data_IF_433517568898
#
_entry.id   IF_433517568898
#
_cell.length_a   1.000
_cell.length_b   1.000
_cell.length_c   1.000
_cell.angle_alpha   90.00
_cell.angle_beta   90.00
_cell.angle_gamma   90.00
#
_symmetry.space_group_name_H-M   'P 1'
#
loop_
_entity.id
_entity.type
_entity.pdbx_description
1 polymer ?
#
# COMPACT_ATOMS: atom_id res chain seq x y z
N UNK A 1 17.58 20.14 -8.10
CA UNK A 1 17.30 19.35 -7.68
C UNK A 1 15.79 18.37 -8.54
N UNK A 2 16.09 17.42 -9.09
CA UNK A 2 15.03 16.90 -9.98
C UNK A 2 14.36 16.02 -8.46
N UNK A 3 13.27 16.33 -7.94
CA UNK A 3 12.40 15.46 -7.26
C UNK A 3 11.60 14.73 -8.25
N UNK A 4 12.17 13.70 -8.97
CA UNK A 4 11.82 12.99 -9.99
C UNK A 4 9.95 12.20 -9.38
N UNK A 5 9.33 13.35 -10.16
CA UNK A 5 8.05 12.77 -10.03
C UNK A 5 7.26 11.34 -9.45
N UNK A 6 8.26 10.50 -8.91
CA UNK A 6 7.80 9.43 -8.44
C UNK A 6 6.45 9.32 -7.62
N UNK A 7 4.93 9.03 -8.19
CA UNK A 7 3.88 9.43 -7.98
C UNK A 7 3.86 8.09 -7.47
N UNK A 8 3.98 7.66 -6.08
CA UNK A 8 3.65 6.23 -5.35
C UNK A 8 2.33 6.50 -5.20
N UNK A 9 1.10 5.34 -5.59
CA UNK A 9 -0.26 5.34 -5.24
C UNK A 9 0.07 4.04 -4.41
N UNK A 10 -0.77 4.20 -3.30
CA UNK A 10 -0.76 3.27 -2.23
C UNK A 10 -2.39 3.09 -2.32
N UNK A 11 -2.82 1.64 -2.60
CA UNK A 11 -4.04 1.06 -2.76
C UNK A 11 -4.11 -0.04 -1.87
N UNK A 12 -4.57 0.91 -0.76
CA UNK A 12 -5.23 0.36 0.56
C UNK A 12 -6.18 -0.83 0.05
N UNK A 13 -6.57 -2.22 -0.77
CA UNK A 13 -7.60 -2.25 -0.83
C UNK A 13 -7.53 -4.14 0.03
N UNK A 14 -8.47 -4.11 0.92
CA UNK A 14 -8.48 -5.21 2.00
C UNK A 14 -9.11 -6.52 1.04
N UNK A 15 -8.46 -7.14 1.56
CA UNK A 15 -8.84 -8.76 0.71
C UNK A 15 -9.99 -9.44 1.90
N UNK A 16 -11.25 -9.35 1.47
CA UNK A 16 -12.50 -10.37 2.17
C UNK A 16 -11.20 -12.41 1.67
N UNK A 17 -11.32 -13.07 2.95
CA UNK A 17 -11.22 -13.69 2.63
C UNK A 17 -11.74 -14.89 4.31
N UNK A 18 -12.52 -15.64 3.52
CA UNK A 18 -13.39 -16.21 5.01
C UNK A 18 -14.39 -16.01 6.05
N UNK A 19 -14.62 -14.73 5.63
CA UNK A 19 -15.47 -13.78 6.78
C UNK A 19 -14.37 -12.39 7.27
N UNK A 20 -13.22 -12.96 7.14
CA UNK A 20 -12.47 -11.82 8.24
C UNK A 20 -12.06 -10.66 6.46
N UNK A 21 -11.37 -9.60 6.96
CA UNK A 21 -10.69 -8.71 6.00
C UNK A 21 -9.11 -8.49 6.43
N UNK A 22 -8.63 -9.34 5.77
CA UNK A 22 -6.95 -9.01 5.54
C UNK A 22 -6.72 -8.05 5.05
N UNK A 23 -6.10 -7.21 5.83
CA UNK A 23 -5.09 -5.65 5.91
C UNK A 23 -4.37 -6.31 4.69
N UNK A 24 -4.46 -5.56 3.81
CA UNK A 24 -3.21 -6.01 2.12
C UNK A 24 -3.29 -4.55 1.84
N UNK A 25 -1.87 -4.11 1.97
CA UNK A 25 -1.43 -2.85 0.59
C UNK A 25 -0.61 -3.25 -0.18
N UNK A 26 -0.82 -2.65 -1.51
CA UNK A 26 0.01 -2.58 -2.71
C UNK A 26 0.27 -1.43 -2.78
N UNK A 27 1.47 -0.72 -3.40
CA UNK A 27 2.17 -0.13 -3.43
C UNK A 27 2.62 -0.07 -5.22
N UNK A 28 1.93 0.89 -5.60
CA UNK A 28 2.89 1.16 -7.07
C UNK A 28 3.21 2.51 -7.20
N UNK A 29 3.89 2.56 -8.37
CA UNK A 29 5.02 3.46 -8.23
C UNK A 29 4.48 3.90 -10.01
N UNK A 30 4.47 5.38 -9.90
CA UNK A 30 3.96 5.74 -11.99
C UNK A 30 5.32 5.82 -12.09
N UNK A 31 6.07 5.53 -13.13
CA UNK A 31 7.23 5.91 -13.72
C UNK A 31 7.05 7.12 -14.61
N UNK A 32 8.07 8.04 -14.80
CA UNK A 32 7.63 9.23 -15.89
C UNK A 32 7.51 8.79 -17.29
N UNK A 33 7.80 7.45 -17.56
CA UNK A 33 7.44 6.82 -18.65
C UNK A 33 5.62 6.81 -19.28
N UNK A 34 5.05 6.58 -17.89
CA UNK A 34 3.53 6.48 -17.58
C UNK A 34 3.46 5.19 -17.17
N UNK A 35 4.61 4.29 -17.15
CA UNK A 35 4.26 2.66 -16.94
C UNK A 35 4.20 2.59 -14.83
N UNK A 36 3.11 2.09 -14.88
CA UNK A 36 2.73 1.22 -13.51
C UNK A 36 3.70 0.49 -12.95
N UNK A 37 4.82 0.69 -12.20
CA UNK A 37 5.47 -0.67 -11.58
C UNK A 37 4.99 -0.91 -10.59
N UNK A 38 4.63 -2.19 -10.09
CA UNK A 38 4.16 -2.54 -8.71
C UNK A 38 5.79 -2.70 -7.87
N UNK A 39 6.05 -1.51 -6.79
CA UNK A 39 7.34 -1.11 -5.87
C UNK A 39 7.32 -2.47 -4.82
N UNK A 40 5.97 -2.39 -4.26
CA UNK A 40 5.85 -3.10 -3.48
C UNK A 40 4.48 -3.79 -3.01
N UNK A 41 4.38 -5.15 -2.96
CA UNK A 41 2.76 -5.39 -2.31
C UNK A 41 3.35 -6.05 -0.94
N UNK A 42 2.63 -5.66 0.10
CA UNK A 42 2.66 -6.01 1.52
C UNK A 42 2.25 -7.28 1.72
N UNK A 43 1.73 -8.14 1.00
CA UNK A 43 1.19 -9.47 1.09
C UNK A 43 0.07 -9.16 2.01
N UNK A 44 -0.04 -10.74 3.21
CA UNK A 44 -0.96 -10.87 4.17
C UNK A 44 -0.64 -9.60 4.93
N UNK A 45 -1.27 -8.61 5.39
CA UNK A 45 -0.58 -8.21 7.05
C UNK A 45 -0.86 -8.79 8.50
N UNK A 46 -2.23 -8.50 8.22
CA UNK A 46 -3.09 -9.37 9.42
C UNK A 46 -4.79 -9.26 8.60
N UNK A 47 -5.22 -10.22 9.34
CA UNK A 47 -6.76 -10.35 9.42
C UNK A 47 -7.20 -9.43 10.50
N UNK A 48 -8.43 -9.00 9.97
CA UNK A 48 -9.33 -8.23 10.64
C UNK A 48 -10.86 -8.59 10.43
N UNK A 49 -11.89 -8.14 11.66
CA UNK A 49 -13.03 -8.56 11.82
C UNK A 49 -13.72 -7.69 10.94
N UNK A 50 -13.01 -6.15 10.91
CA UNK A 50 -13.71 -5.22 10.24
C UNK A 50 -12.81 -4.35 9.20
N UNK A 51 -13.54 -3.98 8.37
CA UNK A 51 -12.86 -3.81 6.77
C UNK A 51 -11.73 -2.62 7.00
N UNK A 52 -12.43 -1.27 8.43
CA UNK A 52 -12.44 -0.11 8.43
C UNK A 52 -10.85 -0.13 9.33
N UNK A 53 -10.85 -0.74 9.99
CA UNK A 53 -9.55 -1.38 10.58
C UNK A 53 -8.74 -1.73 10.18
N UNK A 54 -8.63 -3.19 8.98
CA UNK A 54 -8.13 -3.53 7.94
C UNK A 54 -7.36 -2.06 7.02
N UNK A 55 -8.02 -1.07 6.51
CA UNK A 55 -7.59 -0.42 5.72
C UNK A 55 -7.21 0.72 6.21
N UNK A 56 -7.37 1.49 7.58
CA UNK A 56 -6.38 2.17 8.25
C UNK A 56 -5.20 1.43 8.46
N UNK A 57 -4.85 0.06 8.97
CA UNK A 57 -3.45 -0.37 9.57
C UNK A 57 -2.98 -0.41 8.23
N UNK A 58 -3.46 -1.10 6.98
CA UNK A 58 -2.69 -1.17 5.61
C UNK A 58 -2.45 0.77 5.10
N UNK A 59 -2.79 1.38 5.39
CA UNK A 59 -2.59 3.22 4.65
C UNK A 59 -1.62 3.57 5.99
N UNK A 60 -1.73 3.07 7.16
CA UNK A 60 -0.68 3.40 8.47
C UNK A 60 0.87 2.83 7.44
N UNK A 61 0.58 1.62 7.53
CA UNK A 61 2.05 0.79 7.60
C UNK A 61 2.73 1.32 6.02
N UNK A 62 1.73 1.61 4.45
CA UNK A 62 2.55 2.16 3.46
C UNK A 62 2.84 3.35 3.72
N UNK A 63 2.29 4.34 4.32
CA UNK A 63 3.10 5.91 5.19
C UNK A 63 4.02 5.80 5.67
N UNK A 64 4.50 5.04 6.58
CA UNK A 64 5.62 4.26 7.43
C UNK A 64 6.37 3.32 6.67
N UNK A 65 6.46 3.31 5.47
CA UNK A 65 6.85 2.23 4.47
C UNK A 65 7.58 2.95 3.80
N UNK A 66 6.78 3.94 3.12
CA UNK A 66 7.13 5.54 2.19
C UNK A 66 8.28 6.19 3.38
N UNK A 67 8.30 6.43 4.45
CA UNK A 67 8.46 6.92 5.07
C UNK A 67 10.06 6.34 5.36
N UNK A 68 10.42 4.78 5.51
CA UNK A 68 11.32 4.27 5.94
C UNK A 68 12.45 4.28 4.74
N UNK A 69 11.57 3.91 3.23
CA UNK A 69 12.28 4.06 2.30
C UNK A 69 13.06 5.21 1.43
N UNK A 70 12.12 6.54 1.61
CA UNK A 70 12.46 7.56 1.01
C UNK A 70 12.62 9.25 1.84
N UNK A 71 12.34 8.48 3.39
CA UNK A 71 13.19 9.41 4.46
C UNK A 71 14.52 9.57 4.98
#
# INVERSE_FOLDING_TARGET
>A
MLFNSTRFRIDPTPRRADGEFIAHVRIVTILQDGDEREVHSSGDLAGFDVRDDAVAYATKWAEEWLAAQFG
#
